data_IF_568299812562
#
_entry.id   IF_568299812562
#
_cell.length_a   1.000
_cell.length_b   1.000
_cell.length_c   1.000
_cell.angle_alpha   90.00
_cell.angle_beta   90.00
_cell.angle_gamma   90.00
#
_symmetry.space_group_name_H-M   'P 1'
#
loop_
_entity.id
_entity.type
_entity.pdbx_description
1 polymer ?
#
# COMPACT_ATOMS: atom_id res chain seq x y z
N UNK A 1 -18.60 1.88 -27.50
CA UNK A 1 -19.94 0.49 -27.27
C UNK A 1 -20.97 1.02 -28.63
N UNK A 2 -20.56 1.64 -29.44
CA UNK A 2 -21.36 1.78 -30.83
C UNK A 2 -21.47 0.51 -31.18
N UNK A 3 -20.99 -0.44 -31.61
CA UNK A 3 -20.60 -1.69 -32.12
C UNK A 3 -21.78 -2.53 -31.12
N UNK A 4 -21.76 -3.12 -30.16
CA UNK A 4 -22.58 -3.56 -29.07
C UNK A 4 -24.44 -2.71 -29.15
N UNK A 5 -24.29 -1.22 -29.23
CA UNK A 5 -25.41 -0.80 -29.64
C UNK A 5 -26.56 -1.27 -30.61
N UNK A 6 -25.87 -1.36 -31.81
CA UNK A 6 -26.57 -0.85 -32.87
C UNK A 6 -26.42 -3.02 -33.60
N UNK A 7 -25.66 -3.60 -33.15
CA UNK A 7 -25.51 -4.91 -33.15
C UNK A 7 -27.07 -5.58 -33.65
N UNK A 8 -26.88 -6.26 -34.90
CA UNK A 8 -28.30 -7.13 -35.49
C UNK A 8 -28.15 -8.54 -34.98
N UNK A 9 -28.85 -9.27 -34.23
CA UNK A 9 -28.96 -10.51 -34.33
C UNK A 9 -29.92 -11.57 -34.92
N UNK A 10 -30.72 -11.03 -35.68
CA UNK A 10 -32.17 -11.67 -36.20
C UNK A 10 -31.62 -12.90 -37.18
N UNK A 11 -30.56 -12.86 -37.83
CA UNK A 11 -29.70 -13.74 -38.64
C UNK A 11 -28.84 -14.89 -38.10
N UNK A 12 -28.61 -14.74 -36.56
CA UNK A 12 -27.11 -15.09 -36.16
C UNK A 12 -27.68 -16.48 -35.90
N UNK A 13 -27.09 -17.36 -36.03
CA UNK A 13 -26.83 -18.77 -35.32
C UNK A 13 -26.67 -18.63 -33.95
N UNK A 14 -27.06 -19.41 -32.78
CA UNK A 14 -27.37 -19.66 -31.82
C UNK A 14 -25.33 -19.74 -31.03
N UNK A 15 -24.27 -20.13 -31.78
CA UNK A 15 -23.06 -19.82 -31.70
C UNK A 15 -22.66 -18.39 -31.20
N UNK A 16 -23.02 -17.74 -32.62
CA UNK A 16 -22.78 -16.23 -32.57
C UNK A 16 -23.46 -15.50 -31.63
N UNK A 17 -24.93 -15.66 -31.35
CA UNK A 17 -25.30 -15.35 -30.37
C UNK A 17 -24.65 -15.23 -29.21
N UNK A 18 -25.07 -16.93 -28.66
CA UNK A 18 -24.03 -16.35 -27.61
C UNK A 18 -22.81 -15.91 -27.07
N UNK A 19 -22.01 -15.97 -28.21
CA UNK A 19 -20.54 -15.23 -28.24
C UNK A 19 -20.81 -14.32 -28.03
N UNK A 20 -21.51 -12.90 -28.75
CA UNK A 20 -21.71 -11.72 -28.59
C UNK A 20 -22.09 -11.22 -27.44
N UNK A 21 -22.96 -12.06 -26.93
CA UNK A 21 -23.83 -11.78 -25.59
C UNK A 21 -22.54 -12.07 -24.27
N UNK A 22 -22.09 -13.02 -24.45
CA UNK A 22 -20.75 -13.16 -23.61
C UNK A 22 -19.59 -11.93 -23.69
N UNK A 23 -19.11 -11.30 -24.64
CA UNK A 23 -18.27 -10.58 -25.07
C UNK A 23 -18.37 -9.16 -24.19
N UNK A 24 -20.21 -8.78 -24.79
CA UNK A 24 -21.03 -7.59 -24.75
C UNK A 24 -21.04 -7.39 -22.85
N UNK A 25 -21.38 -8.55 -22.35
CA UNK A 25 -21.65 -8.23 -20.66
C UNK A 25 -19.82 -7.97 -20.37
N UNK A 26 -19.30 -8.98 -20.41
CA UNK A 26 -17.60 -8.80 -19.78
C UNK A 26 -17.20 -7.31 -20.27
N UNK A 27 -17.37 -6.96 -21.32
CA UNK A 27 -17.20 -5.45 -22.28
C UNK A 27 -17.92 -4.41 -21.36
N UNK A 28 -19.34 -4.76 -20.74
CA UNK A 28 -20.04 -3.77 -19.99
C UNK A 28 -19.73 -3.30 -18.83
N UNK A 29 -19.40 -5.00 -18.21
CA UNK A 29 -19.18 -4.95 -16.75
C UNK A 29 -17.57 -3.88 -16.57
N UNK A 30 -16.19 -4.56 -17.62
CA UNK A 30 -15.40 -3.26 -17.56
C UNK A 30 -15.61 -2.14 -17.42
N UNK A 31 -16.21 -1.89 -18.76
CA UNK A 31 -16.57 -0.17 -18.88
C UNK A 31 -17.41 0.46 -17.36
N UNK A 32 -18.64 -0.31 -17.54
CA UNK A 32 -18.71 0.58 -15.74
C UNK A 32 -18.28 0.28 -14.54
N UNK A 33 -17.00 0.30 -14.50
CA UNK A 33 -16.22 -0.08 -13.36
C UNK A 33 -15.33 1.07 -14.45
N UNK A 34 -14.76 1.11 -15.33
CA UNK A 34 -13.90 2.18 -15.60
C UNK A 34 -14.79 3.45 -15.40
N UNK A 35 -15.80 3.51 -15.31
CA UNK A 35 -16.68 4.73 -15.54
C UNK A 35 -17.26 5.28 -14.06
N UNK A 36 -16.40 3.78 -12.99
CA UNK A 36 -16.95 4.52 -11.78
C UNK A 36 -15.61 4.68 -10.63
N UNK A 37 -14.74 4.46 -11.62
CA UNK A 37 -13.31 4.39 -11.10
C UNK A 37 -12.64 5.66 -10.36
N UNK A 38 -12.35 5.76 -9.59
CA UNK A 38 -11.76 4.56 -8.60
C UNK A 38 -12.92 4.22 -7.71
N UNK A 39 -13.08 2.75 -8.00
CA UNK A 39 -14.02 2.11 -6.97
C UNK A 39 -13.49 0.67 -6.22
N UNK A 40 -13.53 0.14 -4.95
CA UNK A 40 -13.00 -1.23 -4.44
C UNK A 40 -13.81 -2.47 -4.66
N UNK A 41 -14.88 -1.98 -5.44
CA UNK A 41 -16.03 -3.54 -5.58
C UNK A 41 -16.99 -3.09 -6.42
N UNK A 42 -17.41 -3.91 -7.43
CA UNK A 42 -18.54 -3.51 -7.95
C UNK A 42 -19.97 -3.42 -7.73
N UNK A 43 -20.04 -4.22 -6.42
CA UNK A 43 -20.74 -3.84 -5.14
C UNK A 43 -21.01 -2.39 -4.51
N UNK A 44 -20.38 -1.73 -4.35
CA UNK A 44 -20.22 -0.18 -3.80
C UNK A 44 -21.12 0.34 -4.74
N UNK A 45 -21.01 -0.18 -5.87
CA UNK A 45 -21.88 0.68 -6.92
C UNK A 45 -23.42 0.34 -6.81
N UNK A 46 -24.37 1.29 -6.38
CA UNK A 46 -25.88 0.84 -6.33
C UNK A 46 -26.50 0.48 -7.28
N UNK A 47 -26.66 -0.41 -7.05
CA UNK A 47 -27.34 -1.38 -8.41
C UNK A 47 -26.34 -1.54 -10.06
N UNK A 48 -25.13 -1.78 -9.44
CA UNK A 48 -24.69 -2.34 -10.75
C UNK A 48 -25.11 -3.34 -11.30
N UNK A 49 -25.30 -4.29 -11.29
CA UNK A 49 -25.84 -5.62 -12.08
C UNK A 49 -27.51 -4.92 -12.46
N UNK A 50 -28.00 -4.57 -11.65
CA UNK A 50 -29.61 -4.56 -11.95
C UNK A 50 -30.43 -3.24 -12.22
N UNK A 51 -29.70 -1.98 -12.15
CA UNK A 51 -30.17 -0.74 -12.20
C UNK A 51 -29.76 0.16 -13.82
N UNK A 52 -28.53 -0.06 -13.57
CA UNK A 52 -28.19 0.20 -14.99
C UNK A 52 -28.17 -0.39 -16.10
N UNK A 53 -28.94 0.33 -16.98
CA UNK A 53 -29.52 -0.05 -18.40
C UNK A 53 -28.53 0.40 -19.27
N UNK A 54 -27.62 -0.50 -20.02
CA UNK A 54 -26.99 -0.29 -21.53
C UNK A 54 -27.73 -0.76 -22.65
N UNK A 55 -27.58 -0.09 -24.03
CA UNK A 55 -28.15 -0.52 -25.01
C UNK A 55 -27.36 -1.74 -25.38
N UNK A 56 -28.15 -3.12 -25.81
CA UNK A 56 -27.61 -4.05 -26.46
C UNK A 56 -28.29 -4.87 -27.73
N UNK A 57 -27.46 -4.78 -28.92
CA UNK A 57 -28.47 -4.82 -29.65
C UNK A 57 -29.63 -4.53 -30.37
N UNK A 58 -29.63 -2.90 -29.59
CA UNK A 58 -31.29 -2.22 -30.16
C UNK A 58 -31.88 -2.62 -28.51
N UNK A 59 -31.26 -3.00 -27.96
CA UNK A 59 -32.39 -3.33 -26.29
C UNK A 59 -31.61 -2.44 -25.22
N UNK A 60 -32.86 -2.09 -24.53
CA UNK A 60 -32.14 -1.44 -23.49
C UNK A 60 -32.05 -2.09 -22.17
N UNK A 61 -31.08 -2.62 -21.22
CA UNK A 61 -31.17 -4.17 -20.45
C UNK A 61 -29.80 -3.65 -19.95
N UNK A 62 -30.35 -4.55 -18.35
CA UNK A 62 -29.23 -4.24 -17.27
C UNK A 62 -28.26 -5.52 -17.63
N UNK A 63 -26.99 -5.63 -16.72
CA UNK A 63 -26.33 -6.76 -16.98
C UNK A 63 -26.73 -7.88 -16.25
N UNK A 64 -27.72 -8.26 -15.50
CA UNK A 64 -28.33 -8.82 -14.88
C UNK A 64 -28.96 -9.65 -15.23
N UNK A 65 -30.19 -8.58 -17.11
CA UNK A 65 -30.97 -9.29 -17.90
C UNK A 65 -29.79 -9.56 -18.85
N UNK A 66 -29.18 -9.20 -19.14
CA UNK A 66 -28.43 -9.42 -20.27
C UNK A 66 -27.87 -11.11 -19.77
N UNK A 67 -27.48 -11.23 -18.85
CA UNK A 67 -27.13 -12.64 -18.20
C UNK A 67 -27.80 -13.45 -18.09
N UNK A 68 -29.14 -13.31 -17.36
CA UNK A 68 -30.23 -14.10 -16.63
C UNK A 68 -31.13 -14.34 -18.56
N UNK A 69 -31.50 -13.55 -19.19
CA UNK A 69 -32.73 -13.21 -20.31
C UNK A 69 -32.20 -13.78 -21.89
N UNK A 70 -30.51 -13.29 -21.48
CA UNK A 70 -29.84 -13.62 -22.66
C UNK A 70 -29.24 -14.99 -23.28
N UNK A 71 -28.35 -15.30 -22.14
CA UNK A 71 -27.64 -16.50 -21.79
C UNK A 71 -28.10 -17.70 -21.09
N UNK A 72 -28.37 -17.65 -19.66
CA UNK A 72 -28.51 -18.49 -18.71
C UNK A 72 -29.73 -19.13 -19.01
N UNK A 73 -30.95 -18.64 -19.47
CA UNK A 73 -32.22 -19.23 -19.91
C UNK A 73 -32.59 -19.77 -21.02
N UNK A 74 -31.98 -19.09 -21.49
CA UNK A 74 -32.02 -19.84 -23.28
C UNK A 74 -30.93 -20.63 -23.59
N UNK A 75 -30.15 -21.13 -23.03
CA UNK A 75 -28.82 -22.18 -23.24
C UNK A 75 -28.47 -23.35 -22.23
N UNK A 76 -29.15 -22.79 -20.91
CA UNK A 76 -29.26 -23.66 -19.58
C UNK A 76 -28.35 -24.24 -19.47
N UNK A 77 -26.62 -23.88 -19.97
CA UNK A 77 -25.47 -24.02 -20.03
C UNK A 77 -24.80 -23.49 -18.46
N UNK A 78 -24.61 -24.50 -17.52
CA UNK A 78 -23.79 -24.27 -16.14
C UNK A 78 -22.36 -23.28 -16.60
N UNK A 79 -21.95 -24.21 -17.14
CA UNK A 79 -20.14 -23.36 -17.73
C UNK A 79 -20.15 -21.94 -18.00
N UNK A 80 -21.15 -21.65 -18.45
CA UNK A 80 -21.37 -19.92 -18.49
C UNK A 80 -20.99 -18.68 -17.23
N UNK A 81 -21.13 -19.15 -15.92
CA UNK A 81 -20.60 -18.95 -14.66
C UNK A 81 -19.33 -18.62 -14.82
N UNK A 82 -18.63 -19.75 -15.20
CA UNK A 82 -17.20 -19.48 -15.71
C UNK A 82 -16.78 -18.58 -16.30
N UNK A 83 -17.18 -18.12 -17.81
CA UNK A 83 -17.26 -16.92 -18.59
C UNK A 83 -17.46 -15.47 -18.51
N UNK A 84 -18.52 -15.76 -17.91
CA UNK A 84 -19.21 -14.62 -17.47
C UNK A 84 -18.64 -13.71 -16.30
N UNK A 85 -18.05 -12.56 -16.27
CA UNK A 85 -17.29 -11.87 -14.99
C UNK A 85 -17.82 -10.73 -14.72
N UNK A 86 -17.50 -10.85 -13.23
CA UNK A 86 -18.29 -9.81 -12.20
C UNK A 86 -16.91 -8.51 -11.97
N UNK A 87 -15.78 -8.96 -12.45
CA UNK A 87 -14.79 -8.01 -11.97
C UNK A 87 -14.26 -8.22 -10.24
N UNK A 88 -14.95 -8.96 -9.86
CA UNK A 88 -14.63 -9.69 -8.77
C UNK A 88 -13.01 -10.10 -8.39
N UNK A 89 -12.59 -10.32 -7.25
CA UNK A 89 -11.64 -11.29 -6.70
C UNK A 89 -11.93 -12.66 -6.96
N UNK A 90 -12.88 -12.99 -6.38
CA UNK A 90 -14.19 -14.45 -6.27
C UNK A 90 -14.39 -14.73 -8.04
N UNK A 91 -13.95 -14.01 -8.78
CA UNK A 91 -14.75 -14.49 -10.17
C UNK A 91 -13.92 -15.32 -10.43
N UNK A 92 -14.12 -16.31 -11.38
CA UNK A 92 -13.18 -16.57 -12.87
C UNK A 92 -12.39 -16.01 -13.59
N UNK A 93 -11.43 -16.26 -13.68
CA UNK A 93 -10.27 -15.40 -14.14
C UNK A 93 -10.52 -14.62 -15.52
N UNK A 94 -10.63 -13.76 -15.78
CA UNK A 94 -10.87 -12.73 -17.18
C UNK A 94 -10.05 -13.39 -18.32
N UNK A 95 -11.25 -14.14 -19.26
CA UNK A 95 -10.96 -14.48 -20.92
C UNK A 95 -9.35 -13.27 -21.80
N UNK A 96 -8.52 -13.43 -22.07
CA UNK A 96 -7.47 -12.83 -22.60
C UNK A 96 -7.89 -12.31 -24.49
N UNK A 97 -9.12 -12.92 -24.22
CA UNK A 97 -9.16 -12.62 -25.58
C UNK A 97 -10.64 -12.68 -26.02
N UNK A 98 -11.28 -12.51 -27.25
CA UNK A 98 -12.63 -12.16 -27.74
C UNK A 98 -13.38 -13.75 -28.05
N UNK A 99 -14.57 -14.13 -27.40
CA UNK A 99 -15.38 -15.48 -27.92
C UNK A 99 -16.06 -15.46 -29.32
N UNK A 100 -15.74 -16.26 -29.72
CA UNK A 100 -16.34 -16.60 -31.44
C UNK A 100 -16.47 -17.45 -31.55
N UNK A 101 -17.95 -17.28 -32.36
CA UNK A 101 -18.63 -18.45 -32.86
C UNK A 101 -18.19 -19.78 -33.25
N UNK A 102 -17.26 -19.27 -33.96
CA UNK A 102 -16.72 -20.92 -34.88
C UNK A 102 -15.75 -21.90 -33.43
N UNK A 103 -15.32 -21.22 -32.23
CA UNK A 103 -14.70 -21.58 -31.22
C UNK A 103 -15.08 -21.98 -29.43
N UNK A 104 -16.38 -20.93 -29.95
CA UNK A 104 -17.13 -20.95 -28.81
C UNK A 104 -17.06 -22.50 -27.72
N UNK A 105 -17.27 -23.51 -28.20
CA UNK A 105 -17.54 -24.56 -27.65
C UNK A 105 -16.37 -24.74 -26.70
N UNK A 106 -14.87 -24.62 -27.56
CA UNK A 106 -13.52 -24.54 -27.14
C UNK A 106 -13.47 -23.69 -26.18
N UNK A 107 -13.67 -22.68 -26.30
CA UNK A 107 -13.37 -21.43 -25.41
C UNK A 107 -14.06 -21.59 -23.83
N UNK A 108 -15.40 -21.93 -23.68
CA UNK A 108 -16.02 -21.98 -22.56
C UNK A 108 -15.82 -23.32 -22.01
N UNK A 109 -15.40 -24.19 -22.98
CA UNK A 109 -14.43 -25.46 -21.88
C UNK A 109 -13.18 -25.32 -21.47
N UNK A 110 -12.21 -24.57 -22.43
CA UNK A 110 -11.08 -24.19 -21.81
C UNK A 110 -11.23 -23.41 -20.59
N UNK A 111 -12.22 -22.02 -20.00
CA UNK A 111 -12.32 -21.17 -19.41
C UNK A 111 -13.09 -22.26 -17.93
N UNK A 112 -14.10 -23.13 -18.14
CA UNK A 112 -14.11 -23.65 -16.75
C UNK A 112 -13.33 -24.95 -16.54
N UNK A 113 -12.51 -25.93 -17.65
CA UNK A 113 -11.58 -26.80 -16.87
C UNK A 113 -10.46 -25.73 -16.05
N UNK A 114 -10.12 -24.75 -16.82
CA UNK A 114 -9.05 -23.70 -15.95
C UNK A 114 -9.98 -23.60 -14.54
N UNK A 115 -10.87 -23.02 -14.45
CA UNK A 115 -11.84 -22.77 -13.35
C UNK A 115 -11.76 -23.62 -12.44
N UNK A 116 -12.29 -24.69 -12.62
CA UNK A 116 -12.32 -26.01 -11.73
C UNK A 116 -11.34 -26.96 -12.02
N UNK A 117 -10.56 -26.34 -11.83
CA UNK A 117 -8.99 -27.42 -11.96
C UNK A 117 -7.54 -26.49 -10.84
N UNK A 118 -8.20 -24.91 -10.50
CA UNK A 118 -7.51 -23.88 -9.74
C UNK A 118 -7.85 -24.25 -8.36
N UNK A 119 -6.57 -24.33 -7.46
CA UNK A 119 -6.82 -25.17 -5.91
C UNK A 119 -7.07 -23.35 -5.53
N UNK A 120 -7.35 -21.85 -6.09
CA UNK A 120 -7.73 -20.78 -5.67
C UNK A 120 -9.24 -20.84 -5.34
N UNK A 121 -9.93 -22.08 -6.40
CA UNK A 121 -11.32 -21.83 -6.38
C UNK A 121 -11.84 -23.09 -6.19
N UNK A 122 -11.53 -23.75 -6.15
CA UNK A 122 -11.50 -25.55 -5.66
C UNK A 122 -10.59 -25.77 -4.82
N UNK A 123 -10.82 -25.25 -3.63
CA UNK A 123 -9.74 -25.67 -1.96
C UNK A 123 -9.88 -26.79 -1.18
N UNK A 124 -9.07 -28.26 -1.75
CA UNK A 124 -9.12 -29.09 -1.08
C UNK A 124 -8.37 -29.35 0.10
N UNK A 125 -8.16 -29.54 0.93
CA UNK A 125 -7.89 -30.11 2.03
C UNK A 125 -8.17 -32.18 2.19
N UNK A 126 -7.01 -32.46 1.80
CA UNK A 126 -6.82 -34.03 1.76
C UNK A 126 -6.72 -34.84 3.23
N UNK A 127 -6.05 -33.83 4.32
CA UNK A 127 -5.90 -34.76 5.19
C UNK A 127 -7.69 -34.65 6.34
N UNK A 128 -8.36 -33.30 6.01
CA UNK A 128 -9.52 -33.07 6.65
C UNK A 128 -10.78 -34.02 5.89
N UNK A 129 -9.97 -34.40 4.85
CA UNK A 129 -10.86 -34.50 3.42
C UNK A 129 -12.11 -33.92 3.27
N UNK A 130 -11.38 -32.45 3.24
CA UNK A 130 -12.47 -31.59 2.83
C UNK A 130 -12.35 -30.33 1.50
N UNK A 131 -13.62 -30.23 1.10
CA UNK A 131 -13.29 -28.96 0.02
C UNK A 131 -14.05 -27.91 0.19
N UNK A 132 -13.83 -26.85 -0.16
CA UNK A 132 -14.62 -25.48 0.32
C UNK A 132 -14.38 -24.94 -1.78
N UNK A 133 -15.50 -24.70 -1.58
CA UNK A 133 -16.27 -24.13 -2.82
C UNK A 133 -16.33 -22.76 -3.03
N UNK A 134 -16.58 -22.19 -4.21
CA UNK A 134 -17.17 -20.66 -4.24
C UNK A 134 -18.92 -20.81 -3.75
N UNK A 135 -19.01 -19.50 -3.76
CA UNK A 135 -20.31 -18.88 -3.31
C UNK A 135 -21.23 -19.12 -4.18
N UNK A 136 -20.46 -19.14 -5.61
CA UNK A 136 -21.32 -19.24 -7.09
C UNK A 136 -22.08 -20.62 -7.21
N UNK A 137 -21.75 -21.60 -7.06
CA UNK A 137 -22.19 -23.18 -6.72
C UNK A 137 -23.16 -22.89 -5.80
N UNK A 138 -23.10 -22.00 -4.51
CA UNK A 138 -24.39 -21.70 -3.71
C UNK A 138 -25.70 -21.13 -4.31
N UNK A 139 -24.93 -19.64 -4.85
CA UNK A 139 -26.17 -19.07 -5.75
C UNK A 139 -27.20 -19.51 -7.13
N UNK A 140 -26.29 -20.13 -7.90
CA UNK A 140 -26.25 -20.91 -8.98
C UNK A 140 -26.74 -22.24 -8.74
N UNK A 141 -26.87 -22.97 -7.57
CA UNK A 141 -27.23 -24.43 -7.49
C UNK A 141 -28.01 -25.40 -8.07
N UNK A 142 -29.33 -24.19 -8.57
CA UNK A 142 -30.10 -25.45 -9.40
C UNK A 142 -29.33 -25.52 -10.96
N UNK A 143 -28.68 -24.80 -11.03
CA UNK A 143 -27.97 -24.57 -12.72
C UNK A 143 -26.73 -26.03 -12.74
N UNK A 144 -26.09 -26.13 -11.38
CA UNK A 144 -25.11 -27.22 -11.57
C UNK A 144 -26.10 -28.49 -10.90
N UNK A 145 -27.67 -29.28 -11.08
CA UNK A 145 -27.99 -30.08 -10.12
C UNK A 145 -28.92 -30.58 -11.26
N UNK A 146 -28.60 -30.59 -12.78
CA UNK A 146 -29.37 -31.05 -13.20
C UNK A 146 -29.11 -32.71 -13.55
N UNK A 147 -30.36 -33.13 -14.13
CA UNK A 147 -30.72 -34.31 -14.60
C UNK A 147 -30.00 -35.81 -13.53
N UNK A 148 -30.44 -35.42 -11.70
CA UNK A 148 -30.05 -35.90 -10.71
C UNK A 148 -28.48 -35.50 -10.31
N UNK A 149 -27.42 -35.10 -10.95
CA UNK A 149 -26.59 -34.64 -10.55
C UNK A 149 -26.28 -33.41 -9.66
N UNK A 150 -25.40 -33.83 -8.50
CA UNK A 150 -25.09 -32.93 -7.18
C UNK A 150 -23.83 -31.97 -8.12
N UNK A 151 -23.78 -30.92 -7.40
CA UNK A 151 -22.32 -29.70 -7.61
C UNK A 151 -21.34 -30.33 -7.96
N UNK A 152 -21.00 -31.86 -7.34
CA UNK A 152 -19.79 -32.09 -6.51
C UNK A 152 -19.54 -32.85 -7.93
N UNK A 153 -20.64 -33.76 -8.85
CA UNK A 153 -20.37 -34.61 -9.84
C UNK A 153 -20.35 -33.50 -11.23
N UNK A 154 -20.88 -32.56 -11.05
CA UNK A 154 -20.66 -31.46 -12.18
C UNK A 154 -18.84 -31.42 -11.87
N UNK A 155 -18.30 -30.78 -10.62
CA UNK A 155 -16.89 -30.33 -10.43
C UNK A 155 -16.17 -31.60 -10.99
N UNK A 156 -16.48 -32.62 -10.25
CA UNK A 156 -15.59 -34.19 -10.93
C UNK A 156 -15.50 -34.20 -12.26
N UNK A 157 -16.60 -34.24 -13.02
CA UNK A 157 -16.42 -33.58 -14.38
C UNK A 157 -14.75 -33.46 -15.32
N UNK A 158 -14.58 -32.62 -14.43
CA UNK A 158 -12.90 -31.64 -14.69
C UNK A 158 -11.88 -32.63 -14.35
N UNK A 159 -11.90 -32.90 -13.17
CA UNK A 159 -10.76 -33.38 -12.13
C UNK A 159 -10.36 -34.90 -12.44
N UNK A 160 -9.03 -34.56 -12.23
CA UNK A 160 -8.27 -36.06 -12.35
C UNK A 160 -8.94 -36.68 -11.02
N UNK A 161 -8.57 -36.00 -9.82
CA UNK A 161 -8.54 -36.80 -8.57
C UNK A 161 -9.96 -36.07 -8.13
N UNK A 162 -11.35 -37.41 -8.23
CA UNK A 162 -12.16 -36.78 -7.85
C UNK A 162 -12.43 -37.04 -6.52
N UNK A 163 -13.62 -36.20 -6.03
CA UNK A 163 -13.90 -35.47 -4.65
C UNK A 163 -14.85 -36.65 -3.83
N UNK A 164 -14.80 -37.36 -4.59
CA UNK A 164 -15.75 -38.43 -3.36
C UNK A 164 -15.70 -39.03 -2.13
N UNK A 165 -16.86 -38.65 -1.15
CA UNK A 165 -16.38 -38.82 0.21
C UNK A 165 -15.91 -37.31 1.00
N UNK A 166 -15.47 -36.61 0.10
CA UNK A 166 -14.89 -34.91 0.77
C UNK A 166 -16.45 -34.62 1.08
N UNK A 167 -16.32 -33.29 2.48
CA UNK A 167 -17.48 -32.74 2.97
C UNK A 167 -17.51 -31.45 2.63
N UNK A 168 -17.94 -31.08 1.51
CA UNK A 168 -18.20 -29.83 0.78
C UNK A 168 -19.03 -28.68 1.73
N UNK A 169 -17.74 -27.69 1.50
CA UNK A 169 -18.11 -26.65 2.26
C UNK A 169 -17.97 -25.68 1.50
N UNK A 170 -18.60 -23.96 1.84
CA UNK A 170 -18.48 -23.05 0.42
C UNK A 170 -17.89 -21.73 1.55
N UNK A 171 -17.00 -21.01 0.53
CA UNK A 171 -16.38 -19.64 1.21
C UNK A 171 -16.88 -18.56 0.91
N UNK A 172 -16.77 -17.49 1.25
CA UNK A 172 -17.43 -15.93 1.14
C UNK A 172 -16.74 -15.77 -0.07
N UNK A 173 -17.59 -14.89 -0.92
CA UNK A 173 -17.24 -14.53 -2.72
C UNK A 173 -16.34 -13.21 -2.03
N UNK A 174 -15.35 -13.11 -2.69
CA UNK A 174 -14.45 -11.83 -2.42
C UNK A 174 -15.05 -10.84 -3.99
N UNK A 175 -15.96 -9.98 -2.79
CA UNK A 175 -16.50 -9.17 -4.05
C UNK A 175 -15.18 -7.56 -4.05
N UNK A 176 -14.04 -7.77 -3.55
CA UNK A 176 -13.28 -6.84 -4.13
C UNK A 176 -12.74 -6.79 -5.34
N UNK A 177 -12.47 -5.73 -5.79
CA UNK A 177 -12.25 -5.51 -7.28
C UNK A 177 -11.06 -5.62 -7.30
N UNK A 178 -11.34 -6.64 -8.74
CA UNK A 178 -9.66 -7.57 -9.38
C UNK A 178 -8.48 -7.03 -9.70
N UNK A 179 -8.45 -5.71 -10.15
CA UNK A 179 -7.34 -4.75 -9.53
C UNK A 179 -7.23 -4.07 -8.45
N UNK A 180 -8.05 -4.26 -7.70
CA UNK A 180 -8.03 -4.24 -5.75
C UNK A 180 -7.17 -4.91 -5.19
N UNK A 181 -5.33 -4.49 -5.33
CA UNK A 181 -5.08 -4.75 -4.48
C UNK A 181 -5.01 -4.65 -3.04
N UNK A 182 -6.44 -5.49 -2.45
CA UNK A 182 -5.96 -5.87 -1.39
C UNK A 182 -4.57 -6.59 -0.90
N UNK A 183 -3.34 -6.00 0.18
CA UNK A 183 -2.46 -6.59 0.52
C UNK A 183 -2.97 -8.12 1.41
N UNK A 184 -3.93 -8.48 1.36
CA UNK A 184 -4.37 -9.73 1.80
C UNK A 184 -3.86 -10.84 1.17
N UNK A 185 -3.35 -10.93 -0.52
CA UNK A 185 -2.18 -12.56 -0.21
C UNK A 185 -1.18 -11.60 0.62
N UNK A 186 -1.18 -12.52 1.03
CA UNK A 186 -0.15 -12.69 2.45
C UNK A 186 1.35 -13.06 1.54
N UNK A 187 2.45 -12.85 2.28
CA UNK A 187 3.95 -12.97 1.70
C UNK A 187 4.14 -14.74 1.30
N UNK A 188 2.78 -15.48 1.59
CA UNK A 188 3.25 -17.07 1.42
C UNK A 188 2.27 -17.19 0.11
N UNK A 189 1.18 -16.11 -0.51
CA UNK A 189 0.59 -16.25 -1.56
C UNK A 189 1.35 -16.10 -2.93
N UNK A 190 2.26 -16.79 -3.95
CA UNK A 190 2.83 -16.35 -5.12
C UNK A 190 2.40 -14.67 -5.51
N UNK A 191 3.51 -14.22 -5.39
CA UNK A 191 3.68 -12.54 -5.71
C UNK A 191 3.39 -13.04 -7.29
N UNK A 192 2.00 -12.17 -7.86
CA UNK A 192 1.71 -12.73 -9.31
C UNK A 192 3.34 -11.94 -9.91
N UNK A 193 3.74 -12.87 -11.05
CA UNK A 193 4.96 -12.69 -11.00
C UNK A 193 6.09 -12.04 -11.47
N UNK A 194 5.76 -10.94 -11.13
CA UNK A 194 6.83 -9.78 -11.40
C UNK A 194 6.39 -8.27 -10.24
N UNK A 195 5.78 -8.78 -9.00
CA UNK A 195 5.49 -7.76 -7.90
C UNK A 195 6.74 -8.37 -6.91
N UNK A 196 6.85 -7.27 -5.81
CA UNK A 196 8.10 -7.37 -4.92
C UNK A 196 7.82 -7.01 -3.79
N UNK A 197 7.68 -7.28 -2.43
CA UNK A 197 7.82 -6.81 -1.20
C UNK A 197 7.70 -5.19 -0.98
N UNK A 198 8.65 -4.53 -2.02
CA UNK A 198 9.02 -3.03 -1.85
C UNK A 198 7.37 -2.27 -2.54
N UNK A 199 6.85 -3.16 -2.83
CA UNK A 199 5.51 -2.56 -4.01
C UNK A 199 3.98 -3.04 -3.02
N UNK A 200 4.46 -4.01 -1.98
CA UNK A 200 3.17 -4.42 -1.51
C UNK A 200 3.24 -3.89 -0.07
N UNK A 201 4.65 -4.08 0.97
CA UNK A 201 4.88 -3.40 2.17
C UNK A 201 5.60 -1.92 1.81
N UNK A 202 4.43 -0.66 1.86
CA UNK A 202 4.32 0.47 1.52
C UNK A 202 4.39 0.83 3.46
N UNK A 203 4.86 1.95 3.39
CA UNK A 203 4.67 2.54 4.91
C UNK A 203 3.14 3.21 5.26
N UNK A 204 2.44 2.85 4.70
CA UNK A 204 1.52 3.05 5.11
C UNK A 204 0.48 1.44 5.52
N UNK A 205 1.08 0.14 4.87
CA UNK A 205 0.69 -1.07 4.87
C UNK A 205 1.03 -1.39 6.52
N UNK A 206 0.39 -2.90 7.02
CA UNK A 206 0.19 -3.30 8.08
C UNK A 206 0.15 -4.97 8.18
N UNK A 207 1.30 -5.16 9.02
CA UNK A 207 1.42 -6.31 9.11
C UNK A 207 0.00 -7.29 9.56
N UNK A 208 0.35 -8.56 9.67
CA UNK A 208 -0.97 -9.53 9.58
C UNK A 208 -0.42 -10.32 11.50
N UNK A 209 -0.96 -10.96 12.23
CA UNK A 209 -0.69 -10.96 13.56
C UNK A 209 0.70 -12.97 12.92
N UNK A 210 1.51 -12.46 13.52
CA UNK A 210 2.70 -12.96 13.67
C UNK A 210 3.78 -12.38 12.50
N UNK A 211 3.60 -11.93 12.16
CA UNK A 211 4.30 -11.25 11.33
C UNK A 211 5.09 -9.46 11.75
N UNK A 212 6.45 -9.76 11.51
CA UNK A 212 7.37 -8.64 11.59
C UNK A 212 8.00 -7.80 10.95
N UNK A 213 8.62 -6.82 10.69
CA UNK A 213 9.42 -5.65 10.06
C UNK A 213 10.63 -5.61 11.13
N UNK A 214 11.78 -4.93 10.39
CA UNK A 214 12.96 -4.45 10.93
C UNK A 214 13.13 -3.29 10.34
N UNK A 215 13.50 -2.72 10.44
CA UNK A 215 13.58 -1.15 9.98
C UNK A 215 15.05 -0.37 10.74
N UNK A 216 16.42 -0.53 10.08
CA UNK A 216 17.50 0.50 10.24
C UNK A 216 17.69 1.64 9.29
N UNK A 217 16.91 2.94 9.69
CA UNK A 217 17.27 4.30 9.06
C UNK A 217 18.68 5.13 9.61
N UNK A 218 19.40 5.11 8.89
CA UNK A 218 20.61 6.26 9.28
C UNK A 218 20.59 7.75 8.57
N UNK A 219 20.19 8.69 9.31
CA UNK A 219 20.25 10.08 8.45
C UNK A 219 21.15 10.72 8.70
N UNK A 220 22.05 10.87 7.61
CA UNK A 220 23.11 11.61 8.06
C UNK A 220 23.31 13.04 7.54
N UNK A 221 23.04 14.10 8.55
CA UNK A 221 22.75 15.94 8.60
C UNK A 221 24.08 16.46 8.60
N UNK A 222 24.34 17.66 7.91
CA UNK A 222 25.62 18.21 8.25
C UNK A 222 25.61 19.42 7.50
N UNK A 223 26.01 20.38 7.66
CA UNK A 223 26.24 21.73 7.91
C UNK A 223 27.70 22.65 8.19
N UNK A 224 27.95 23.49 7.89
CA UNK A 224 28.92 24.54 7.57
C UNK A 224 28.33 26.07 8.04
N UNK A 225 27.29 25.97 7.58
CA UNK A 225 26.23 27.27 7.72
C UNK A 225 24.95 27.01 8.59
N UNK A 226 24.70 28.41 8.97
CA UNK A 226 23.22 28.42 9.75
C UNK A 226 22.62 29.36 9.20
N UNK A 227 21.24 29.46 8.90
CA UNK A 227 20.53 30.97 9.06
C UNK A 227 19.94 31.12 10.00
N UNK A 228 20.02 33.16 9.95
CA UNK A 228 20.31 33.84 11.06
C UNK A 228 18.62 34.47 11.40
N UNK A 229 18.16 35.60 12.11
CA UNK A 229 17.16 35.72 11.99
C UNK A 229 16.47 36.51 11.28
N UNK A 230 17.08 37.36 10.36
CA UNK A 230 16.51 37.58 9.11
C UNK A 230 16.63 36.86 7.87
N UNK A 231 17.70 35.55 8.10
CA UNK A 231 17.46 34.66 6.87
C UNK A 231 19.08 34.22 6.29
N UNK A 232 20.06 35.27 6.66
CA UNK A 232 21.33 35.35 6.49
C UNK A 232 22.08 34.29 6.40
N UNK A 233 22.75 33.68 5.39
CA UNK A 233 24.02 32.58 5.98
C UNK A 233 24.93 33.06 6.70
N UNK A 234 25.19 32.27 7.53
CA UNK A 234 26.20 32.64 8.80
C UNK A 234 26.95 31.25 8.89
N UNK A 235 28.64 31.52 7.93
CA UNK A 235 29.56 30.26 8.38
C UNK A 235 29.95 29.79 9.83
N UNK A 236 29.71 28.75 9.77
CA UNK A 236 30.24 27.76 11.59
C UNK A 236 31.67 27.78 11.88
N UNK A 237 32.84 28.06 10.88
CA UNK A 237 33.93 27.69 10.58
C UNK A 237 34.77 26.71 10.89
N UNK A 238 33.10 25.67 11.21
CA UNK A 238 33.95 24.35 11.40
C UNK A 238 33.10 23.55 10.70
N UNK A 239 32.80 22.30 10.49
CA UNK A 239 31.63 21.50 9.92
C UNK A 239 31.06 20.61 11.21
N UNK A 240 30.02 20.63 11.27
CA UNK A 240 28.91 19.62 11.87
C UNK A 240 28.09 19.02 11.66
N UNK A 241 28.25 17.12 11.76
CA UNK A 241 27.70 16.21 11.34
C UNK A 241 26.47 15.43 12.33
N UNK A 242 25.52 14.93 11.60
CA UNK A 242 24.70 14.56 12.69
C UNK A 242 24.01 13.20 11.99
N UNK A 243 24.06 12.25 12.64
CA UNK A 243 23.65 11.31 12.27
C UNK A 243 22.82 10.86 13.56
N UNK A 244 21.78 10.76 12.72
CA UNK A 244 20.70 9.90 13.61
C UNK A 244 20.32 8.33 13.02
N UNK A 245 20.51 7.29 13.82
CA UNK A 245 20.37 5.99 13.82
C UNK A 245 18.63 5.97 14.13
N UNK A 246 17.65 4.91 13.70
CA UNK A 246 16.32 4.68 14.43
C UNK A 246 16.25 3.19 13.51
N UNK A 247 16.31 2.26 14.92
CA UNK A 247 15.56 1.01 14.81
C UNK A 247 14.47 0.64 14.99
N UNK A 248 13.51 0.38 14.09
CA UNK A 248 12.18 -0.08 14.75
C UNK A 248 11.91 -1.43 14.01
N UNK A 249 11.48 -1.44 15.24
CA UNK A 249 10.93 -3.45 15.62
C UNK A 249 9.34 -3.35 15.35
N UNK A 250 8.81 -3.95 14.63
CA UNK A 250 7.17 -3.69 14.22
C UNK A 250 6.73 -4.85 14.40
N UNK A 251 5.63 -5.69 14.80
CA UNK A 251 4.70 -6.83 15.14
C UNK A 251 3.44 -6.68 14.86
N UNK A 252 2.78 -7.50 13.69
CA UNK A 252 1.42 -8.12 13.30
C UNK A 252 0.71 -8.56 14.61
N UNK A 253 -0.07 -7.73 15.53
CA UNK A 253 -1.14 -8.50 16.40
C UNK A 253 -2.14 -8.98 15.95
N UNK A 254 -2.91 -8.38 15.07
CA UNK A 254 -4.20 -8.62 14.76
C UNK A 254 -4.40 -9.35 13.41
N UNK A 255 -5.42 -10.39 12.80
CA UNK A 255 -5.70 -11.12 11.76
C UNK A 255 -5.85 -10.21 10.74
N UNK A 256 -6.31 -9.36 10.61
CA UNK A 256 -7.47 -8.46 9.65
C UNK A 256 -6.28 -7.75 9.24
N UNK A 257 -4.89 -7.51 9.68
CA UNK A 257 -3.73 -6.05 9.30
C UNK A 257 -4.16 -4.78 9.84
N UNK A 258 -5.25 -4.54 11.18
CA UNK A 258 -5.20 -3.54 10.97
C UNK A 258 -4.86 -2.75 12.65
N UNK A 259 -3.60 -3.54 13.20
CA UNK A 259 -2.98 -2.86 14.43
C UNK A 259 -1.69 -3.89 14.64
N UNK A 260 -0.76 -2.80 14.30
CA UNK A 260 0.70 -3.25 14.90
C UNK A 260 1.11 -2.99 16.38
N UNK A 261 1.75 -3.49 16.78
CA UNK A 261 3.19 -2.50 18.04
C UNK A 261 4.15 -2.58 17.60
N UNK A 262 5.04 -2.12 17.85
CA UNK A 262 5.98 -1.88 17.75
C UNK A 262 6.78 -1.06 18.68
N UNK A 263 8.70 -1.39 18.47
CA UNK A 263 9.12 -0.45 19.98
C UNK A 263 10.27 0.09 18.74
N UNK A 264 10.74 1.83 19.09
CA UNK A 264 12.11 1.58 18.22
C UNK A 264 12.91 2.37 19.12
N UNK A 265 14.51 2.38 18.84
CA UNK A 265 15.54 2.24 19.98
C UNK A 265 15.88 3.81 18.71
N UNK A 266 16.65 4.48 19.55
CA UNK A 266 17.38 5.98 18.65
C UNK A 266 18.68 6.03 19.35
N UNK A 267 19.61 6.13 18.19
CA UNK A 267 20.61 6.33 18.76
C UNK A 267 21.21 7.80 17.42
N UNK A 268 21.48 8.84 18.69
CA UNK A 268 22.10 10.01 17.86
C UNK A 268 23.93 9.93 18.51
N UNK A 269 24.32 10.51 16.98
CA UNK A 269 25.70 10.87 16.78
C UNK A 269 26.16 12.54 16.44
N UNK A 270 26.74 13.23 17.12
CA UNK A 270 27.02 14.56 16.60
C UNK A 270 28.59 14.50 16.55
N UNK A 271 29.13 15.29 15.66
CA UNK A 271 30.81 15.62 15.15
C UNK A 271 30.56 16.10 14.84
N UNK A 272 31.94 17.07 15.17
CA UNK A 272 32.56 18.53 14.92
C UNK A 272 33.91 18.36 13.87
N UNK A 273 34.41 19.03 12.72
CA UNK A 273 35.58 18.62 11.84
C UNK A 273 35.78 19.89 11.40
N UNK A 274 37.08 20.41 11.15
CA UNK A 274 37.14 21.51 9.90
C UNK A 274 35.95 21.70 9.01
N UNK A 275 36.06 22.98 8.93
CA UNK A 275 34.82 23.17 7.42
C UNK A 275 35.17 22.89 6.08
N UNK A 276 36.58 22.39 5.84
CA UNK A 276 37.02 21.91 4.62
C UNK A 276 36.76 20.28 4.58
N UNK A 277 36.51 19.44 5.91
CA UNK A 277 36.64 18.36 6.12
C UNK A 277 35.78 17.16 5.32
N UNK A 278 35.50 16.19 5.10
CA UNK A 278 34.10 15.49 4.86
C UNK A 278 33.42 14.86 5.36
N UNK A 279 31.81 14.96 5.27
CA UNK A 279 31.21 14.29 5.54
C UNK A 279 31.15 12.95 6.37
N UNK A 280 31.80 12.47 5.28
CA UNK A 280 31.84 10.59 5.66
C UNK A 280 32.75 10.16 6.14
N UNK A 281 33.69 11.04 6.84
CA UNK A 281 34.71 10.96 8.24
C UNK A 281 33.89 10.54 9.60
N UNK A 282 32.24 10.84 9.67
CA UNK A 282 31.37 10.73 10.40
C UNK A 282 31.73 9.16 10.95
N UNK A 283 31.64 8.31 9.55
CA UNK A 283 31.27 7.35 9.56
C UNK A 283 33.17 6.60 9.80
N UNK A 284 33.86 6.67 8.88
CA UNK A 284 35.19 5.77 8.70
C UNK A 284 36.39 6.51 8.76
N UNK A 285 36.30 8.24 9.46
CA UNK A 285 37.61 8.80 9.79
C UNK A 285 37.70 9.29 11.66
N UNK A 286 38.82 9.77 11.58
CA UNK A 286 38.91 10.64 12.49
C UNK A 286 38.40 12.10 12.64
N UNK A 287 37.66 12.52 13.75
CA UNK A 287 37.18 14.11 13.80
C UNK A 287 37.62 14.37 15.11
N UNK A 288 37.82 16.01 14.95
CA UNK A 288 38.17 16.65 16.73
C UNK A 288 37.33 16.12 17.56
N UNK A 289 35.72 16.25 17.34
CA UNK A 289 35.15 15.88 18.34
C UNK A 289 33.73 14.76 17.95
N UNK A 290 33.41 13.70 18.94
CA UNK A 290 32.51 12.86 18.43
C UNK A 290 31.49 12.94 19.19
N UNK A 291 30.51 12.21 19.49
CA UNK A 291 29.65 11.95 20.97
C UNK A 291 28.57 10.73 19.64
N UNK A 292 28.37 9.99 20.52
CA UNK A 292 27.30 9.09 20.19
C UNK A 292 26.15 8.63 21.43
N UNK A 293 24.87 8.42 21.10
CA UNK A 293 24.41 8.32 22.87
C UNK A 293 23.26 7.59 22.18
N UNK A 294 22.66 6.50 22.83
CA UNK A 294 21.18 5.63 22.81
C UNK A 294 20.39 7.12 23.52
N UNK A 295 19.62 7.88 22.56
CA UNK A 295 18.68 8.62 23.17
C UNK A 295 17.82 8.69 23.42
N UNK A 296 17.12 7.73 22.76
CA UNK A 296 15.22 7.47 23.06
C UNK A 296 14.86 5.99 22.78
N UNK A 297 14.31 5.56 24.28
CA UNK A 297 13.55 4.25 23.63
C UNK A 297 12.19 4.87 23.19
N UNK A 298 11.18 4.37 22.22
CA UNK A 298 10.18 4.47 22.18
C UNK A 298 8.92 3.34 21.66
N UNK A 299 8.17 3.52 22.49
CA UNK A 299 6.82 2.21 22.78
C UNK A 299 6.12 3.05 21.32
N UNK A 300 5.18 2.15 20.12
CA UNK A 300 4.90 2.44 19.32
C UNK A 300 3.71 1.67 19.14
N UNK A 301 2.28 2.13 18.96
CA UNK A 301 1.03 1.57 18.05
C UNK A 301 0.92 1.67 16.76
N UNK A 302 0.69 1.14 15.52
CA UNK A 302 0.25 1.83 14.28
C UNK A 302 -1.17 0.62 13.69
N UNK A 303 -2.29 1.53 13.71
CA UNK A 303 -3.22 0.81 13.14
C UNK A 303 -4.37 2.05 12.02
N UNK A 304 -4.68 0.99 11.19
CA UNK A 304 -5.70 1.52 10.37
C UNK A 304 -7.51 1.68 10.76
N UNK A 305 -7.82 3.14 10.84
CA UNK A 305 -8.94 3.68 11.38
C UNK A 305 -9.94 3.04 10.68
N UNK A 306 -10.05 3.05 9.31
CA UNK A 306 -11.02 2.94 8.45
C UNK A 306 -11.27 1.37 7.44
N UNK A 307 -12.04 1.06 7.91
CA UNK A 307 -12.08 -0.57 7.24
C UNK A 307 -12.00 -0.43 5.74
N UNK A 308 -12.70 0.59 4.69
CA UNK A 308 -12.59 0.84 3.17
C UNK A 308 -11.64 1.48 2.73
N UNK A 309 -10.41 1.87 3.91
CA UNK A 309 -8.98 2.52 3.65
C UNK A 309 -7.57 1.76 4.17
N UNK A 310 -7.75 0.89 3.81
CA UNK A 310 -6.87 -0.09 4.07
C UNK A 310 -5.18 0.28 3.97
N UNK A 311 -5.08 1.76 3.04
CA UNK A 311 -4.24 2.31 2.90
C UNK A 311 -4.04 3.84 3.64
N UNK A 312 -4.94 4.05 4.30
CA UNK A 312 -4.85 5.28 5.32
C UNK A 312 -4.73 4.33 6.93
N UNK A 313 -3.36 4.70 7.34
CA UNK A 313 -2.90 4.45 8.48
C UNK A 313 -2.45 5.43 9.02
N UNK A 314 -2.22 5.31 10.82
CA UNK A 314 -2.18 6.47 11.84
C UNK A 314 -1.10 5.36 12.62
N UNK A 315 0.00 6.36 13.04
CA UNK A 315 1.26 5.68 13.52
C UNK A 315 1.12 6.45 15.27
N UNK A 316 1.05 6.40 16.31
CA UNK A 316 1.59 7.43 17.19
C UNK A 316 2.73 6.52 18.13
N UNK A 317 3.76 7.24 18.51
CA UNK A 317 5.06 6.44 19.23
C UNK A 317 5.14 7.87 20.04
N UNK A 318 5.57 7.49 21.18
CA UNK A 318 6.19 8.38 22.28
C UNK A 318 8.06 8.14 22.62
N UNK A 319 8.68 8.73 22.65
CA UNK A 319 10.07 8.89 22.72
C UNK A 319 10.20 9.35 23.79
N UNK A 320 10.85 8.13 24.82
CA UNK A 320 11.43 8.56 25.85
C UNK A 320 12.66 8.94 25.82
N UNK A 321 13.03 10.13 26.79
CA UNK A 321 15.11 10.04 26.20
C UNK A 321 15.09 9.30 27.56
N UNK A 322 16.51 8.62 27.38
CA UNK A 322 16.78 7.81 28.07
C UNK A 322 18.57 8.19 28.80
N UNK A 323 18.92 9.52 27.98
CA UNK A 323 20.28 9.84 28.42
C UNK A 323 19.71 11.34 28.57
N UNK A 324 20.43 11.86 29.58
CA UNK A 324 20.75 13.29 29.96
C UNK A 324 21.30 14.04 28.93
N UNK A 325 21.29 16.12 29.04
CA UNK A 325 21.84 16.62 28.45
C UNK A 325 22.24 17.09 27.18
N UNK A 326 21.41 16.44 25.91
CA UNK A 326 21.10 15.73 24.74
C UNK A 326 21.78 17.12 24.31
N UNK A 327 20.78 18.23 24.80
CA UNK A 327 21.11 19.48 23.94
C UNK A 327 22.07 20.10 24.27
N UNK A 328 23.37 20.29 25.28
CA UNK A 328 24.34 20.65 25.54
C UNK A 328 25.35 19.42 26.31
N UNK A 329 25.14 18.83 25.70
CA UNK A 329 26.59 17.39 25.94
C UNK A 329 28.01 17.77 25.51
N UNK A 330 28.88 17.82 26.72
CA UNK A 330 30.04 18.85 26.32
C UNK A 330 29.81 20.04 25.79
N UNK A 331 29.14 20.86 25.78
CA UNK A 331 28.88 22.10 25.25
C UNK A 331 28.82 22.15 23.84
N UNK A 332 28.09 20.66 23.25
CA UNK A 332 27.64 20.62 22.26
C UNK A 332 26.31 20.16 21.97
N UNK A 333 25.35 20.63 20.60
CA UNK A 333 24.15 19.72 20.75
C UNK A 333 24.81 18.12 19.82
N UNK A 334 23.58 17.51 20.28
CA UNK A 334 23.64 15.88 19.88
C UNK A 334 22.44 15.54 19.29
N UNK A 335 21.34 15.95 20.12
CA UNK A 335 19.77 16.12 19.94
C UNK A 335 18.70 16.68 20.86
N UNK A 336 17.59 16.27 20.90
CA UNK A 336 16.70 16.86 21.94
C UNK A 336 16.88 16.10 23.06
N UNK A 337 16.87 16.68 24.20
CA UNK A 337 16.67 16.06 25.49
C UNK A 337 15.17 15.81 26.27
N UNK A 338 14.02 15.59 25.07
CA UNK A 338 12.39 16.11 25.60
C UNK A 338 11.83 15.20 25.38
N UNK A 339 10.83 14.93 26.36
CA UNK A 339 9.73 13.51 25.50
C UNK A 339 8.80 14.25 24.60
N UNK A 340 8.72 13.04 23.40
CA UNK A 340 8.50 13.56 22.16
C UNK A 340 7.13 12.73 22.33
N UNK A 341 6.23 13.13 21.75
CA UNK A 341 4.96 12.34 20.95
C UNK A 341 4.62 12.48 19.65
N UNK A 342 5.14 11.56 18.82
CA UNK A 342 5.22 11.81 17.61
C UNK A 342 3.71 11.22 16.92
N UNK A 343 3.05 12.22 16.17
CA UNK A 343 1.64 11.03 15.45
C UNK A 343 2.02 11.02 13.96
N UNK A 344 2.04 10.20 12.93
CA UNK A 344 2.47 10.23 11.55
C UNK A 344 0.79 9.47 10.90
N UNK A 345 0.48 10.33 10.16
CA UNK A 345 -0.51 9.96 9.37
C UNK A 345 0.08 9.76 7.61
N UNK A 346 -0.38 8.42 7.51
CA UNK A 346 0.01 7.66 6.00
C UNK A 346 -1.17 7.35 5.07
N UNK A 347 -0.61 7.76 4.05
CA UNK A 347 -1.83 7.29 3.01
C UNK A 347 -0.31 6.66 1.60
N UNK A 348 -0.92 5.97 1.03
CA UNK A 348 -0.42 6.00 -0.82
C UNK A 348 -1.71 5.56 -1.43
N UNK A 349 -1.61 5.40 -2.83
CA UNK A 349 -2.31 5.34 -4.09
C UNK A 349 -1.66 5.08 -5.20
N UNK A 350 -2.06 4.24 -5.92
CA UNK A 350 -1.24 3.96 -7.12
C UNK A 350 -1.68 4.91 -8.44
N UNK A 351 -1.23 5.42 -9.29
CA UNK A 351 -1.82 5.65 -10.67
C UNK A 351 -0.75 4.93 -11.90
N UNK A 352 -2.09 3.92 -11.83
CA UNK A 352 -2.18 2.77 -12.83
C UNK A 352 -0.91 2.10 -12.15
N UNK A 353 0.20 1.25 -13.11
CA UNK A 353 0.45 -0.29 -13.09
C UNK A 353 2.52 0.48 -12.58
N UNK A 354 2.61 1.67 -13.09
CA UNK A 354 4.08 1.47 -12.74
C UNK A 354 4.48 3.25 -11.99
N UNK A 355 2.98 3.60 -11.22
CA UNK A 355 3.23 5.03 -10.76
C UNK A 355 2.94 4.83 -8.98
N UNK A 356 3.46 5.25 -8.00
CA UNK A 356 2.17 5.83 -6.56
C UNK A 356 3.03 7.24 -6.31
N UNK A 357 1.96 7.35 -5.58
CA UNK A 357 2.31 8.86 -4.67
C UNK A 357 2.03 8.40 -3.02
N UNK A 358 2.92 8.34 -2.18
CA UNK A 358 3.02 8.17 -0.88
C UNK A 358 2.79 9.63 -0.50
N UNK A 359 1.90 9.64 0.74
CA UNK A 359 1.91 11.06 1.42
C UNK A 359 2.32 10.77 2.97
N UNK A 360 2.80 11.31 4.30
CA UNK A 360 3.21 11.41 4.93
C UNK A 360 3.03 12.78 5.86
N UNK A 361 1.96 12.67 6.84
CA UNK A 361 1.38 13.72 7.58
C UNK A 361 2.03 13.84 9.00
N UNK A 362 3.40 14.18 9.29
CA UNK A 362 4.24 13.76 11.17
C UNK A 362 3.35 15.34 11.93
N UNK A 363 3.06 14.99 13.27
CA UNK A 363 2.99 15.84 14.04
C UNK A 363 3.86 15.94 15.23
N UNK A 364 5.09 16.16 15.00
CA UNK A 364 6.03 16.04 16.74
C UNK A 364 5.70 17.39 18.20
N UNK A 365 5.34 16.67 18.77
CA UNK A 365 4.85 17.44 20.00
C UNK A 365 5.58 17.43 21.28
N UNK A 366 6.74 18.22 21.42
CA UNK A 366 7.98 18.23 22.01
C UNK A 366 7.86 18.58 23.46
N UNK A 367 7.99 18.12 24.57
CA UNK A 367 7.73 18.73 26.24
C UNK A 367 9.04 18.56 26.31
N UNK A 368 8.94 20.14 26.88
CA UNK A 368 10.36 20.30 27.67
C UNK A 368 10.22 19.22 28.71
N UNK A 369 11.96 18.36 29.34
CA UNK A 369 11.76 18.00 30.33
C UNK A 369 12.74 18.86 31.49
N UNK A 370 13.29 19.73 31.64
CA UNK A 370 13.53 20.66 32.59
C UNK A 370 13.45 22.08 32.40
N UNK A 371 13.42 22.92 32.85
CA UNK A 371 13.08 24.54 32.72
C UNK A 371 14.29 25.34 32.23
N UNK A 372 15.75 24.19 32.07
CA UNK A 372 16.98 24.98 31.23
C UNK A 372 16.45 24.92 29.80
N UNK A 373 15.54 24.18 29.27
CA UNK A 373 15.12 23.77 27.86
C UNK A 373 14.45 24.79 27.11
N UNK A 374 14.40 25.44 26.01
CA UNK A 374 13.42 26.07 25.60
C UNK A 374 11.61 25.34 25.57
N UNK A 375 10.52 26.20 25.58
CA UNK A 375 9.59 25.99 25.56
C UNK A 375 9.18 25.01 24.36
N UNK A 376 7.85 24.13 25.22
CA UNK A 376 7.26 23.40 24.29
C UNK A 376 6.94 23.74 23.05
N UNK A 377 6.94 23.13 22.10
CA UNK A 377 6.68 22.88 20.45
C UNK A 377 6.23 22.30 20.02
N UNK A 378 5.36 22.85 18.94
CA UNK A 378 4.69 21.40 17.98
C UNK A 378 5.62 21.62 16.19
N UNK A 379 5.87 20.49 15.65
CA UNK A 379 6.42 20.56 14.21
C UNK A 379 5.53 19.91 13.39
N UNK A 380 5.06 20.29 12.13
CA UNK A 380 4.49 19.56 11.41
C UNK A 380 5.54 19.44 10.19
N UNK A 381 5.16 18.07 9.62
CA UNK A 381 6.03 17.13 8.60
C UNK A 381 4.73 17.08 7.78
N UNK A 382 4.83 17.72 6.61
CA UNK A 382 4.25 17.89 5.11
C UNK A 382 5.40 16.73 4.12
N UNK A 383 4.83 15.64 3.95
CA UNK A 383 5.58 14.84 2.71
C UNK A 383 5.11 14.50 1.91
N UNK A 384 5.85 14.66 0.78
CA UNK A 384 4.46 13.67 -0.33
C UNK A 384 6.07 12.89 -1.53
N UNK A 385 5.77 11.77 -1.80
CA UNK A 385 6.55 11.23 -2.31
C UNK A 385 6.22 10.58 -3.82
N UNK A 386 6.74 10.95 -4.95
CA UNK A 386 5.91 10.11 -6.33
C UNK A 386 7.50 9.10 -6.48
N UNK A 387 6.80 7.73 -6.91
CA UNK A 387 7.73 6.63 -6.90
C UNK A 387 7.16 5.99 -8.19
N UNK A 388 8.42 5.78 -8.88
CA UNK A 388 8.14 4.73 -10.27
C UNK A 388 8.71 3.43 -10.23
N UNK A 389 8.29 2.65 -10.68
CA UNK A 389 8.46 1.37 -10.68
C UNK A 389 9.06 0.72 -11.98
N UNK A 390 10.35 1.38 -12.44
CA UNK A 390 10.72 0.32 -13.83
C UNK A 390 11.10 -1.22 -14.20
N UNK A 391 11.33 -1.87 -12.89
CA UNK A 391 11.44 -3.15 -12.67
C UNK A 391 10.71 -3.71 -11.52
N UNK A 392 10.10 -4.96 -11.16
CA UNK A 392 9.44 -4.97 -10.28
C UNK A 392 10.40 -5.07 -8.84
N UNK A 393 12.02 -4.93 -8.86
CA UNK A 393 13.07 -4.78 -7.14
C UNK A 393 13.59 -3.60 -7.31
N UNK A 394 12.96 -2.08 -8.26
CA UNK A 394 13.68 -1.90 -8.55
C UNK A 394 12.66 -0.37 -8.42
N UNK A 395 12.47 0.96 -6.89
CA UNK A 395 11.79 1.87 -7.35
C UNK A 395 12.97 3.35 -7.48
N UNK A 396 12.57 4.28 -8.13
CA UNK A 396 12.74 5.65 -8.09
C UNK A 396 12.04 6.31 -7.69
N UNK A 397 12.56 7.03 -6.51
CA UNK A 397 10.94 8.36 -6.34
C UNK A 397 12.07 9.74 -6.14
N UNK A 398 10.72 10.72 -6.46
CA UNK A 398 11.66 11.87 -5.65
C UNK A 398 10.58 12.26 -4.68
N UNK A 399 10.53 13.42 -3.99
CA UNK A 399 10.13 14.13 -2.79
C UNK A 399 10.19 15.39 -2.68
N UNK A 400 9.37 15.91 -1.73
CA UNK A 400 8.92 17.23 -1.29
C UNK A 400 8.36 17.17 -0.22
N UNK A 401 8.87 17.91 0.85
CA UNK A 401 8.91 17.77 2.34
C UNK A 401 8.78 19.72 2.95
N UNK A 402 8.02 19.92 3.57
CA UNK A 402 7.60 21.13 4.29
C UNK A 402 7.42 21.05 5.68
N UNK A 403 8.23 21.54 6.54
CA UNK A 403 8.27 21.21 7.60
C UNK A 403 8.28 23.17 8.97
N UNK A 404 6.95 23.09 9.12
CA UNK A 404 6.49 24.63 10.14
C UNK A 404 6.92 24.11 11.95
N UNK A 405 7.57 24.65 12.31
CA UNK A 405 7.84 24.92 13.62
C UNK A 405 6.62 26.36 14.66
N UNK A 406 5.86 25.59 15.15
CA UNK A 406 5.27 26.45 15.83
C UNK A 406 5.41 26.32 17.43
N UNK A 407 5.58 27.48 17.77
CA UNK A 407 5.86 27.97 19.63
C UNK A 407 5.86 29.18 20.18
N UNK A 408 5.76 29.13 21.85
CA UNK A 408 5.42 30.36 21.83
C UNK A 408 6.70 31.28 21.42
N UNK A 409 6.18 32.63 21.31
CA UNK A 409 7.23 33.47 20.36
C UNK A 409 8.14 34.30 21.76
N UNK A 410 7.29 34.65 22.99
CA UNK A 410 7.83 35.33 23.96
C UNK A 410 7.42 34.88 25.69
N UNK A 411 8.21 35.16 26.70
CA UNK A 411 7.85 35.02 27.88
C UNK A 411 6.69 35.41 28.69
N UNK A 412 5.76 36.79 27.94
CA UNK A 412 4.89 37.29 28.39
C UNK A 412 3.72 36.67 28.52
N UNK A 413 3.00 37.48 29.70
CA UNK A 413 1.28 36.66 29.77
C UNK A 413 0.24 36.32 28.43
N UNK A 414 0.56 37.10 27.65
CA UNK A 414 -0.14 37.90 26.17
C UNK A 414 0.59 36.74 24.94
N UNK A 415 2.09 36.37 25.33
CA UNK A 415 2.34 35.55 24.16
C UNK A 415 1.80 35.30 23.48
N UNK A 416 2.18 35.48 22.25
CA UNK A 416 1.92 35.16 21.08
C UNK A 416 2.23 33.38 20.75
N UNK A 417 1.61 32.50 20.36
CA UNK A 417 1.93 31.12 19.27
C UNK A 417 1.98 31.42 18.06
N UNK A 418 2.37 31.23 17.44
CA UNK A 418 3.01 31.19 16.08
C UNK A 418 4.37 30.91 15.66
N UNK A 419 3.97 30.43 14.25
CA UNK A 419 5.25 30.05 13.38
C UNK A 419 6.61 31.00 13.81
N UNK A 420 7.61 29.67 14.03
CA UNK A 420 8.50 30.16 14.63
C UNK A 420 10.47 30.04 13.47
N UNK A 421 9.69 28.48 13.07
CA UNK A 421 10.78 28.00 12.19
C UNK A 421 10.23 27.21 11.39
N UNK A 422 10.40 27.14 9.79
CA UNK A 422 10.68 25.88 9.13
C UNK A 422 11.35 25.90 8.07
N UNK A 423 11.19 25.31 7.32
CA UNK A 423 12.02 24.53 5.99
C UNK A 423 11.07 23.64 4.96
N UNK A 424 12.15 23.99 3.65
CA UNK A 424 11.19 23.19 2.50
C UNK A 424 12.75 22.17 2.24
N UNK A 425 12.14 20.80 1.58
CA UNK A 425 13.70 20.11 1.15
C UNK A 425 12.65 19.32 -0.20
N UNK A 426 13.67 19.49 -0.76
CA UNK A 426 13.16 18.01 -1.64
C UNK A 426 14.34 17.12 -1.82
N UNK A 427 14.01 16.14 -2.73
CA UNK A 427 15.29 15.26 -3.04
C UNK A 427 15.04 13.73 -3.81
N UNK A 428 15.47 13.15 -4.00
CA UNK A 428 15.61 12.01 -4.80
C UNK A 428 16.16 10.72 -3.78
N UNK A 429 15.27 9.70 -4.72
CA UNK A 429 16.40 8.03 -4.00
C UNK A 429 16.04 7.30 -4.90
N UNK A 430 16.52 5.62 -4.52
CA UNK A 430 16.09 4.47 -4.85
C UNK A 430 16.26 3.79 -3.75
N UNK A 431 15.30 2.54 -4.05
CA UNK A 431 15.09 1.53 -3.56
C UNK A 431 15.32 0.04 -4.57
N UNK A 432 16.45 -0.31 -3.71
CA UNK A 432 16.50 -1.81 -4.01
C UNK A 432 16.21 -3.40 -3.65
N UNK A 433 15.16 -4.37 -4.03
CA UNK A 433 15.39 -5.29 -2.82
C UNK A 433 16.10 -6.17 -3.81
N UNK A 434 16.77 -6.36 -2.37
CA UNK A 434 18.23 -7.20 -2.65
C UNK A 434 17.96 -9.05 -2.25
N UNK A 435 17.00 -9.18 -1.51
CA UNK A 435 16.20 -10.59 -1.25
C UNK A 435 14.43 -10.20 -1.21
N UNK A 436 13.77 -11.69 -1.44
CA UNK A 436 12.55 -11.11 -1.39
C UNK A 436 12.17 -10.68 0.18
N UNK A 437 13.03 -11.01 1.32
CA UNK A 437 12.38 -10.38 2.45
C UNK A 437 13.52 -9.03 2.91
N UNK A 438 14.66 -8.84 2.17
CA UNK A 438 15.70 -7.71 2.26
C UNK A 438 15.48 -6.46 1.74
N UNK A 439 15.35 -5.57 1.62
CA UNK A 439 14.78 -4.02 0.72
C UNK A 439 16.13 -3.33 1.77
N UNK A 440 16.85 -2.29 0.66
CA UNK A 440 17.81 -1.05 0.21
C UNK A 440 16.78 -0.14 -0.12
N UNK A 441 16.86 0.86 0.47
CA UNK A 441 16.81 2.28 0.19
C UNK A 441 17.92 3.27 0.08
N UNK A 442 18.35 4.31 -0.77
CA UNK A 442 19.47 5.57 -0.79
C UNK A 442 18.50 6.70 -1.17
N UNK A 443 18.10 7.87 -0.36
CA UNK A 443 17.97 8.54 -0.48
C UNK A 443 19.07 10.22 -0.57
N UNK A 444 18.63 11.13 -1.14
CA UNK A 444 19.49 11.97 -1.35
C UNK A 444 18.49 13.41 -1.13
N UNK A 445 18.43 14.59 0.15
CA UNK A 445 17.31 15.49 -0.03
C UNK A 445 18.02 16.94 0.04
N UNK A 446 18.06 17.79 -0.37
CA UNK A 446 18.85 19.01 -0.47
C UNK A 446 17.49 20.44 -0.06
N UNK A 447 17.94 21.33 0.79
CA UNK A 447 17.10 22.17 1.50
C UNK A 447 17.02 23.64 0.81
N UNK A 448 15.59 23.95 0.26
CA UNK A 448 15.51 25.33 -1.14
C UNK A 448 15.24 26.17 -0.53
N UNK A 449 14.46 25.87 1.09
CA UNK A 449 13.88 27.33 1.46
C UNK A 449 13.75 26.80 3.07
N UNK A 450 14.37 27.86 3.93
CA UNK A 450 14.44 28.31 5.17
C UNK A 450 14.27 28.61 6.13
N UNK A 451 13.74 29.06 7.44
CA UNK A 451 13.81 30.79 8.41
C UNK A 451 14.30 29.85 9.35
N UNK A 452 15.50 30.48 10.27
CA UNK A 452 15.81 30.57 11.44
C UNK A 452 16.17 28.36 11.45
N UNK A 453 16.61 27.66 10.54
CA UNK A 453 16.75 26.60 10.77
C UNK A 453 18.51 26.13 10.41
N UNK A 454 18.86 25.08 10.82
CA UNK A 454 19.97 24.99 10.04
C UNK A 454 20.00 25.37 8.39
N UNK A 455 21.82 25.65 8.41
CA UNK A 455 21.84 25.99 6.79
C UNK A 455 22.86 24.79 5.95
N UNK A 456 21.31 24.07 5.90
CA UNK A 456 22.20 22.94 5.75
C UNK A 456 22.70 22.93 4.08
N UNK A 457 23.77 21.55 4.00
CA UNK A 457 23.86 20.60 3.07
C UNK A 457 23.37 19.06 3.00
N UNK A 458 23.94 18.88 1.86
CA UNK A 458 22.69 17.62 1.79
C UNK A 458 22.87 16.66 2.60
N UNK A 459 21.40 16.01 2.75
CA UNK A 459 20.47 15.01 3.56
C UNK A 459 20.86 13.79 3.08
N UNK A 460 21.70 12.85 3.55
CA UNK A 460 21.38 11.22 2.87
C UNK A 460 21.04 10.68 3.95
N UNK A 461 19.98 10.06 3.46
CA UNK A 461 19.50 8.26 4.21
C UNK A 461 19.70 7.33 3.06
N UNK A 462 20.06 6.26 4.30
CA UNK A 462 20.05 4.89 4.01
C UNK A 462 19.18 4.18 5.00
N UNK A 463 18.10 3.70 4.39
CA UNK A 463 17.31 2.20 5.38
C UNK A 463 17.82 1.49 4.64
N UNK A 464 17.59 0.01 5.72
CA UNK A 464 17.86 -1.23 5.67
C UNK A 464 16.27 -1.89 6.30
N UNK A 465 15.59 -2.75 5.40
CA UNK A 465 13.85 -3.21 5.68
C UNK A 465 14.76 -4.41 5.84
N UNK A 466 13.68 -5.51 6.83
CA UNK A 466 13.47 -6.86 6.51
C UNK A 466 12.53 -7.22 7.29
#
# INVERSE_FOLDING_TARGET
MRFIDEASLRQASDPERIAFYINAYNLLVIHQVVAYYPVNSPQAINGFFEKHKQKVAGESITLNELEQKKLLMPTQDPRLHFVLICAARGCPQIADFAFRSDQLEAQIEQRTQLTLTDSSFIRVDEAAKKVAISEIFTWYRADFRKNGQEVIDFINQYRTNKLEGYQITSYPYDWTLNDFQNSAEGPDAPLPDDRTNLQVFTPSALFRKGQFEINVFNNLYTQTQVRDNAGDAVGLNQRQNFLNTTIQFTYGVSRSARLNLGLDLYVNSASVDNASGSPLKHFFGEVNFRQTVISYIAPRIKFVPFKKLPRFSIQSTLLIPVADDLENRAGRFVTHDRYTWLTQLFSDFNIGPKFQVFIEEAIFYRIRRNETQETNFVRLFYSAFLSYFPRPRVTFFGFGQYAPRFERLSNGFDSQFGLSQWFFQVGTGAKYQLRPQLGLELSYGNFIGLRRDGAAQPLIWVRLSY
#
